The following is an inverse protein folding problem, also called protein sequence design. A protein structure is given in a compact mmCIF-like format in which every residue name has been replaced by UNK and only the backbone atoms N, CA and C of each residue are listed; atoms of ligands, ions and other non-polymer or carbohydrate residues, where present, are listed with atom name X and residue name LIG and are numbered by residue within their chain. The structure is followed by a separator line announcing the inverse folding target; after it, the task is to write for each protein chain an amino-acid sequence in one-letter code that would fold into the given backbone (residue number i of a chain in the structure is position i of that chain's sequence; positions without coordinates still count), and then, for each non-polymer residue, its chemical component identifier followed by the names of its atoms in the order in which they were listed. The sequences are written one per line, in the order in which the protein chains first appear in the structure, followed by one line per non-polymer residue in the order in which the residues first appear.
data_IF_215127271004
#
_entry.id   IF_215127271004
#
_cell.length_a   1.000
_cell.length_b   1.000
_cell.length_c   1.000
_cell.angle_alpha   90.00
_cell.angle_beta   90.00
_cell.angle_gamma   90.00
#
_symmetry.space_group_name_H-M   'P 1'
#
loop_
_entity.id
_entity.type
_entity.pdbx_description
1 polymer ?
#
# COMPACT_ATOMS: atom_id res chain seq x y z
N UNK A 1 8.88 -44.68 -16.08
CA UNK A 1 7.90 -43.24 -16.40
C UNK A 1 8.06 -42.62 -15.23
N UNK A 2 8.66 -41.74 -16.17
CA UNK A 2 9.18 -40.05 -14.85
C UNK A 2 7.80 -39.00 -15.38
N UNK A 3 6.85 -38.91 -15.07
CA UNK A 3 6.06 -37.59 -15.42
C UNK A 3 5.98 -36.49 -14.76
N UNK A 4 6.34 -35.34 -15.02
CA UNK A 4 5.91 -33.79 -15.08
C UNK A 4 6.08 -33.20 -13.73
N UNK A 5 7.13 -32.08 -13.79
CA UNK A 5 7.26 -30.75 -13.10
C UNK A 5 5.83 -30.18 -13.60
N UNK A 6 5.02 -29.49 -12.22
CA UNK A 6 4.40 -28.46 -12.34
C UNK A 6 4.54 -27.68 -10.98
N UNK A 7 5.07 -26.28 -11.41
CA UNK A 7 5.13 -25.38 -10.28
C UNK A 7 3.77 -25.23 -9.10
N UNK A 8 3.96 -25.47 -8.44
CA UNK A 8 3.52 -25.22 -7.09
C UNK A 8 4.31 -24.51 -6.10
N UNK A 9 5.24 -23.40 -6.49
CA UNK A 9 5.44 -22.76 -5.30
C UNK A 9 4.29 -21.87 -5.04
N UNK A 10 3.55 -22.28 -4.28
CA UNK A 10 2.64 -21.82 -3.25
C UNK A 10 3.58 -20.67 -2.81
N UNK A 11 3.32 -19.38 -3.21
CA UNK A 11 4.24 -18.08 -2.70
C UNK A 11 4.41 -18.17 -1.01
N UNK A 12 4.60 -18.74 -0.30
CA UNK A 12 5.24 -18.23 1.54
C UNK A 12 5.59 -17.47 1.23
N UNK A 13 4.86 -16.40 1.16
CA UNK A 13 5.47 -15.19 1.54
C UNK A 13 6.56 -15.16 3.09
N UNK A 14 7.50 -15.56 2.91
CA UNK A 14 8.79 -15.48 3.64
C UNK A 14 9.21 -13.60 3.39
N UNK A 15 8.36 -13.23 4.26
CA UNK A 15 8.52 -11.36 4.02
C UNK A 15 6.75 -11.19 4.56
N UNK A 16 7.73 -9.39 4.77
CA UNK A 16 5.84 -8.84 4.35
C UNK A 16 5.57 -8.23 3.51
N UNK A 17 4.33 -8.68 3.30
CA UNK A 17 3.43 -8.36 2.21
C UNK A 17 1.96 -7.66 2.30
N UNK A 18 1.88 -6.61 1.59
CA UNK A 18 1.43 -5.76 1.65
C UNK A 18 0.00 -5.61 0.57
N UNK A 19 -1.17 -5.97 0.91
CA UNK A 19 -2.28 -5.85 0.17
C UNK A 19 -3.20 -4.36 0.56
N UNK A 20 -3.58 -4.01 -0.69
CA UNK A 20 -4.00 -2.54 -0.86
C UNK A 20 -5.45 -2.95 -1.10
N UNK A 21 -6.24 -2.45 -0.21
CA UNK A 21 -7.97 -2.21 -0.97
C UNK A 21 -8.15 -1.65 -2.17
N UNK A 22 -7.55 -0.42 -2.27
CA UNK A 22 -7.60 0.08 -3.47
C UNK A 22 -6.10 0.61 -3.83
N UNK A 23 -5.75 0.62 -4.60
CA UNK A 23 -4.42 1.50 -5.42
C UNK A 23 -4.44 2.40 -6.20
N UNK A 24 -6.09 2.25 -6.90
CA UNK A 24 -6.05 3.62 -7.64
C UNK A 24 -7.34 4.64 -6.85
N UNK A 25 -6.90 5.38 -6.26
CA UNK A 25 -8.37 6.86 -6.45
C UNK A 25 -8.11 7.55 -7.57
N UNK A 26 -9.03 8.00 -7.81
CA UNK A 26 -8.90 9.29 -9.43
C UNK A 26 -10.24 10.15 -8.09
N UNK A 27 -9.16 11.42 -8.09
CA UNK A 27 -10.30 12.63 -7.40
C UNK A 27 -10.91 13.42 -8.21
N UNK A 28 -10.85 13.46 -9.52
CA UNK A 28 -11.66 13.14 -10.40
C UNK A 28 -11.91 15.08 -10.63
N UNK A 29 -12.82 15.43 -9.82
CA UNK A 29 -12.69 17.52 -10.04
C UNK A 29 -12.52 18.07 -8.40
N UNK A 30 -12.02 17.98 -8.11
CA UNK A 30 -11.28 18.73 -6.45
C UNK A 30 -11.12 19.99 -6.94
N UNK A 31 -11.71 20.47 -5.99
CA UNK A 31 -11.84 21.78 -5.88
C UNK A 31 -10.42 22.54 -5.50
N UNK A 32 -9.98 23.93 -5.56
CA UNK A 32 -9.06 24.50 -5.48
C UNK A 32 -8.98 24.76 -3.69
N UNK A 33 -7.98 24.45 -2.86
CA UNK A 33 -8.11 24.47 -1.83
C UNK A 33 -8.95 23.37 -0.90
N UNK A 34 -9.59 22.12 -1.10
CA UNK A 34 -10.22 21.51 -0.78
C UNK A 34 -8.92 20.44 -0.03
N UNK A 35 -8.95 19.83 0.82
CA UNK A 35 -7.85 18.95 1.53
C UNK A 35 -7.25 17.59 1.04
N UNK A 36 -8.59 17.52 -0.19
CA UNK A 36 -7.39 16.07 -1.24
C UNK A 36 -7.04 14.94 -0.57
N UNK A 37 -7.58 14.80 0.27
CA UNK A 37 -7.39 13.63 1.57
C UNK A 37 -8.30 12.34 1.13
N UNK A 38 -6.94 11.45 1.09
CA UNK A 38 -7.34 10.10 0.83
C UNK A 38 -6.97 9.09 1.61
N UNK A 39 -7.54 8.14 2.54
CA UNK A 39 -6.96 7.39 3.30
C UNK A 39 -6.58 5.70 2.27
N UNK A 40 -5.71 5.52 1.86
CA UNK A 40 -5.99 4.20 1.49
C UNK A 40 -5.11 3.20 2.23
N UNK A 41 -6.62 2.35 2.41
CA UNK A 41 -6.37 1.09 3.42
C UNK A 41 -5.60 -0.25 2.50
N UNK A 42 -4.59 -0.60 3.68
CA UNK A 42 -3.59 -1.52 3.47
C UNK A 42 -3.62 -2.95 4.46
N UNK A 43 -3.79 -4.04 4.25
CA UNK A 43 -3.25 -4.76 5.39
C UNK A 43 -1.92 -5.57 5.40
N UNK A 44 -1.11 -6.11 5.97
CA UNK A 44 -0.62 -6.96 6.12
C UNK A 44 -0.73 -8.17 6.11
N UNK A 45 -0.54 -9.13 4.55
CA UNK A 45 -1.04 -9.94 4.71
C UNK A 45 0.10 -11.46 4.57
N UNK A 46 1.67 -10.77 4.84
CA UNK A 46 2.87 -11.53 5.11
C UNK A 46 2.59 -11.94 6.32
N UNK A 47 3.94 -12.63 6.40
CA UNK A 47 4.79 -13.35 7.77
C UNK A 47 5.21 -12.65 8.52
N UNK A 48 6.16 -11.31 8.40
CA UNK A 48 6.96 -10.26 8.95
C UNK A 48 6.19 -9.10 8.84
N UNK A 49 7.28 -8.49 9.83
CA UNK A 49 6.22 -7.03 10.22
C UNK A 49 6.76 -6.46 8.71
N UNK A 50 6.12 -5.23 8.39
CA UNK A 50 5.94 -4.40 7.13
C UNK A 50 6.26 -3.11 7.83
N UNK A 51 7.43 -2.73 7.22
CA UNK A 51 7.79 -1.32 7.21
C UNK A 51 7.72 -0.30 6.17
N UNK A 52 6.67 0.72 6.02
CA UNK A 52 6.93 1.29 4.52
C UNK A 52 8.47 2.34 5.06
N UNK A 53 9.08 2.11 4.37
CA UNK A 53 10.40 2.62 4.47
C UNK A 53 10.25 4.41 3.59
N UNK A 54 9.56 4.22 2.52
CA UNK A 54 9.69 5.68 1.47
C UNK A 54 8.94 5.58 0.89
N UNK A 55 7.47 6.04 0.65
CA UNK A 55 6.77 5.95 -0.64
C UNK A 55 7.06 7.02 -1.35
N UNK A 56 7.33 6.49 -2.55
CA UNK A 56 7.67 7.81 -3.64
C UNK A 56 6.31 8.56 -4.62
N UNK A 57 6.10 9.55 -4.15
CA UNK A 57 5.34 9.77 -5.22
C UNK A 57 5.69 10.59 -6.20
N UNK A 58 4.95 10.44 -8.08
CA UNK A 58 5.37 10.81 -9.33
C UNK A 58 5.35 12.06 -9.13
N UNK A 59 4.05 12.85 -8.37
CA UNK A 59 4.24 14.71 -8.55
C UNK A 59 4.42 14.49 -7.28
N UNK A 60 5.04 15.58 -6.90
CA UNK A 60 5.63 16.35 -5.94
C UNK A 60 4.79 17.16 -5.50
N UNK A 61 3.12 17.25 -5.66
CA UNK A 61 2.05 17.67 -5.49
C UNK A 61 0.97 17.17 -4.29
N UNK A 62 1.40 15.40 -4.19
CA UNK A 62 0.95 14.50 -3.49
C UNK A 62 2.01 14.44 -2.04
N UNK A 63 1.37 14.61 -0.79
CA UNK A 63 1.82 14.43 0.32
C UNK A 63 1.16 13.20 0.77
N UNK A 64 2.25 12.09 0.89
CA UNK A 64 1.53 10.76 1.41
C UNK A 64 1.85 11.09 3.00
N UNK A 65 1.35 10.52 3.70
CA UNK A 65 1.61 10.22 5.19
C UNK A 65 0.99 9.11 5.92
N UNK A 66 1.94 8.34 6.25
CA UNK A 66 2.23 6.67 6.37
C UNK A 66 2.47 7.02 7.74
N UNK A 67 2.13 5.11 7.94
CA UNK A 67 2.74 4.98 9.75
C UNK A 67 4.31 4.52 9.78
N UNK A 68 4.94 4.90 10.41
CA UNK A 68 6.34 4.36 10.94
C UNK A 68 6.64 3.31 11.46
N UNK A 69 5.45 2.48 11.89
CA UNK A 69 5.52 1.82 13.03
C UNK A 69 5.31 0.74 12.20
N UNK A 70 5.86 -0.55 12.57
CA UNK A 70 5.49 -1.89 12.17
C UNK A 70 4.77 -2.24 12.09
N UNK A 71 3.84 -2.37 10.86
CA UNK A 71 2.45 -3.53 10.92
C UNK A 71 2.55 -4.82 11.05
N UNK A 72 1.89 -5.42 11.75
CA UNK A 72 2.00 -6.60 12.52
C UNK A 72 1.40 -7.40 11.02
N UNK A 73 1.99 -8.80 10.78
CA UNK A 73 0.89 -9.91 10.10
C UNK A 73 -0.80 -10.07 10.43
N UNK A 74 -1.36 -9.56 9.30
CA UNK A 74 -2.55 -9.95 9.70
C UNK A 74 -3.59 -8.13 10.02
N UNK A 75 -2.50 -7.68 10.70
CA UNK A 75 -3.24 -5.85 10.49
C UNK A 75 -3.61 -5.24 9.55
N UNK A 76 -4.21 -4.29 9.89
CA UNK A 76 -4.79 -3.34 9.06
C UNK A 76 -4.58 -1.97 9.52
N UNK A 77 -4.05 -1.05 8.43
CA UNK A 77 -3.40 0.04 8.60
C UNK A 77 -4.07 1.06 7.21
N UNK A 78 -3.39 2.49 7.09
CA UNK A 78 -4.07 3.40 5.73
C UNK A 78 -3.03 4.39 5.83
N UNK A 79 -2.69 4.14 4.61
CA UNK A 79 -1.78 6.06 3.62
C UNK A 79 -3.03 6.80 3.46
N UNK A 80 -2.52 8.19 4.50
CA UNK A 80 -3.57 8.71 4.09
C UNK A 80 -2.25 9.98 3.02
N UNK A 81 -3.08 9.64 1.95
CA UNK A 81 -2.27 10.70 0.55
C UNK A 81 -3.32 12.36 0.70
N UNK A 82 -2.36 13.04 0.85
CA UNK A 82 -3.17 14.64 0.78
C UNK A 82 -2.52 14.95 -0.46
N UNK A 83 -3.53 15.29 -1.38
CA UNK A 83 -2.91 16.39 -2.26
C UNK A 83 -3.24 18.10 -2.38
N UNK A 84 -1.75 18.34 -2.13
CA UNK A 84 -1.20 20.15 -2.67
C UNK A 84 -2.14 20.85 -3.59
N UNK A 85 -3.14 21.45 -3.57
CA UNK A 85 -3.65 22.02 -4.94
C UNK A 85 -2.54 23.53 -5.21
N UNK A 86 -1.88 24.04 -4.08
CA UNK A 86 -1.25 25.25 -4.09
C UNK A 86 -0.33 25.44 -5.39
#
# INVERSE_FOLDING_TARGET
MVMVNAQDDAKKANGPEITFKETIHDYGTIFVDDDGAYDFEFTNTGNEPLILSKPRSSCGCTVPSWPKEPILPGETNSIKVTYNTH
#
